data_IF_444376646514
#
_entry.id   IF_444376646514
#
_cell.length_a   1.000
_cell.length_b   1.000
_cell.length_c   1.000
_cell.angle_alpha   90.00
_cell.angle_beta   90.00
_cell.angle_gamma   90.00
#
_symmetry.space_group_name_H-M   'P 1'
#
loop_
_entity.id
_entity.type
_entity.pdbx_description
1 polymer ?
#
# COMPACT_ATOMS: atom_id res chain seq x y z
N UNK A 1 -5.16 2.43 83.52
CA UNK A 1 -5.03 1.61 82.49
C UNK A 1 -4.30 2.32 81.22
N UNK A 2 -3.28 1.78 80.91
CA UNK A 2 -2.37 2.22 80.02
C UNK A 2 -2.63 1.57 78.83
N UNK A 3 -3.17 2.80 77.67
CA UNK A 3 -4.02 2.34 76.46
C UNK A 3 -2.28 2.30 75.61
N UNK A 4 -1.92 0.99 74.97
CA UNK A 4 -0.51 0.41 74.57
C UNK A 4 -0.40 0.83 73.11
N UNK A 5 1.15 1.05 72.71
CA UNK A 5 1.33 0.87 71.22
C UNK A 5 0.84 0.84 70.45
N UNK A 6 -0.26 -0.83 70.41
CA UNK A 6 -0.79 -1.40 69.46
C UNK A 6 -2.14 -0.99 68.96
N UNK A 7 -2.95 0.18 69.66
CA UNK A 7 -4.09 1.08 69.81
C UNK A 7 -3.56 1.87 68.75
N UNK A 8 -2.37 2.58 68.50
CA UNK A 8 -2.03 3.36 67.49
C UNK A 8 -1.61 2.90 66.15
N UNK A 9 -1.02 1.51 66.30
CA UNK A 9 -0.86 1.17 65.25
C UNK A 9 -2.02 0.58 64.25
N UNK A 10 -3.08 -0.14 65.19
CA UNK A 10 -4.38 -0.04 64.55
C UNK A 10 -5.14 0.95 63.66
N UNK A 11 -5.24 2.20 64.40
CA UNK A 11 -5.64 3.44 63.90
C UNK A 11 -4.83 4.13 62.89
N UNK A 12 -3.39 4.05 62.34
CA UNK A 12 -2.93 4.06 61.30
C UNK A 12 -2.61 3.08 60.48
N UNK A 13 -2.93 2.24 60.37
CA UNK A 13 -3.21 1.24 59.50
C UNK A 13 -5.12 1.36 58.59
N UNK A 14 -5.91 1.71 59.58
CA UNK A 14 -7.26 1.69 59.05
C UNK A 14 -7.49 3.28 58.10
N UNK A 15 -5.98 4.25 57.93
CA UNK A 15 -6.59 5.73 57.58
C UNK A 15 -5.84 5.30 56.52
N UNK A 16 -5.71 4.29 55.73
CA UNK A 16 -4.88 3.69 54.52
C UNK A 16 -5.80 3.01 53.26
N UNK A 17 -7.22 3.05 53.90
CA UNK A 17 -8.48 2.49 52.83
C UNK A 17 -9.59 3.52 52.37
N UNK A 18 -8.91 4.99 52.05
CA UNK A 18 -10.08 5.28 51.89
C UNK A 18 -9.61 6.98 50.61
N UNK A 19 -9.55 5.48 49.52
CA UNK A 19 -9.60 6.76 48.11
C UNK A 19 -10.65 6.06 47.01
N UNK A 20 -12.09 5.94 47.78
CA UNK A 20 -12.87 5.50 46.43
C UNK A 20 -13.42 7.15 45.87
N UNK A 21 -12.78 7.92 45.27
CA UNK A 21 -13.17 8.91 44.66
C UNK A 21 -14.33 8.60 43.78
N UNK A 22 -16.16 8.73 44.24
CA UNK A 22 -16.68 8.62 43.59
C UNK A 22 -16.89 9.89 42.47
N UNK A 23 -16.66 9.61 41.45
CA UNK A 23 -16.56 10.12 40.16
C UNK A 23 -18.62 10.30 40.01
N UNK A 24 -19.14 11.42 40.32
CA UNK A 24 -20.62 11.37 39.98
C UNK A 24 -20.92 11.29 38.63
N UNK A 25 -21.60 10.36 38.40
CA UNK A 25 -22.31 10.52 36.72
C UNK A 25 -23.06 11.51 36.56
N UNK A 26 -23.42 12.10 35.74
CA UNK A 26 -24.24 13.09 34.93
C UNK A 26 -24.41 12.95 33.55
N UNK A 27 -25.70 13.80 32.62
CA UNK A 27 -26.18 13.18 31.75
C UNK A 27 -26.16 14.58 31.14
N UNK A 28 -24.92 14.42 29.87
CA UNK A 28 -24.26 15.63 29.48
C UNK A 28 -25.28 15.88 27.98
N UNK A 29 -25.34 16.85 27.37
CA UNK A 29 -26.27 17.33 26.19
C UNK A 29 -25.42 17.90 25.19
N UNK A 30 -26.02 17.56 24.34
CA UNK A 30 -25.22 18.39 23.09
C UNK A 30 -25.21 18.29 21.82
N UNK A 31 -24.42 18.88 20.83
CA UNK A 31 -25.31 18.91 19.83
C UNK A 31 -24.00 18.83 18.35
N UNK A 32 -24.32 17.71 17.39
CA UNK A 32 -23.40 17.88 16.51
C UNK A 32 -23.88 18.37 15.13
N UNK A 33 -22.38 19.08 14.62
CA UNK A 33 -22.49 20.24 13.40
C UNK A 33 -21.64 19.93 12.71
N UNK A 34 -21.68 19.66 11.63
CA UNK A 34 -20.69 19.79 10.08
C UNK A 34 -20.41 21.16 9.95
N UNK A 35 -18.53 20.88 10.32
CA UNK A 35 -17.38 22.26 10.27
C UNK A 35 -17.70 22.93 9.14
N UNK A 36 -18.39 24.61 9.20
CA UNK A 36 -18.33 25.00 7.86
C UNK A 36 -19.27 25.15 6.94
N UNK A 37 -20.77 24.17 7.32
CA UNK A 37 -21.82 24.21 6.30
C UNK A 37 -22.78 25.08 7.61
N UNK A 38 -22.86 24.58 8.74
CA UNK A 38 -23.35 24.62 9.92
C UNK A 38 -25.00 24.20 10.20
N UNK A 39 -24.64 22.74 9.29
CA UNK A 39 -25.83 21.91 9.26
C UNK A 39 -25.27 20.99 10.41
N UNK A 40 -26.94 20.65 11.09
CA UNK A 40 -26.62 19.43 12.02
C UNK A 40 -26.75 18.25 11.63
N UNK A 41 -26.28 17.77 12.75
CA UNK A 41 -26.00 15.60 12.01
C UNK A 41 -26.56 14.87 12.90
N UNK A 42 -27.48 14.41 12.23
CA UNK A 42 -28.43 13.34 12.87
C UNK A 42 -27.96 12.15 12.37
N UNK A 43 -28.12 10.91 13.70
CA UNK A 43 -28.02 9.90 13.46
C UNK A 43 -26.11 9.45 13.47
N UNK A 44 -25.04 10.68 14.11
CA UNK A 44 -23.92 10.40 14.60
C UNK A 44 -24.56 9.84 15.53
N UNK A 45 -23.13 8.83 15.84
CA UNK A 45 -23.27 8.11 17.01
C UNK A 45 -21.78 8.46 17.85
N UNK A 46 -22.60 8.43 19.01
CA UNK A 46 -21.48 8.83 20.57
C UNK A 46 -21.09 7.70 20.89
N UNK A 47 -20.17 7.53 21.39
CA UNK A 47 -20.08 6.40 22.29
C UNK A 47 -18.77 7.22 23.85
N UNK A 48 -18.76 6.94 24.84
CA UNK A 48 -18.13 7.10 26.04
C UNK A 48 -16.90 6.22 25.99
N UNK A 49 -15.74 6.48 25.73
CA UNK A 49 -14.67 5.87 25.32
C UNK A 49 -14.38 4.76 26.71
N UNK A 50 -14.47 5.41 28.30
CA UNK A 50 -14.39 4.69 28.90
C UNK A 50 -15.51 3.35 29.33
N UNK A 51 -16.71 4.06 29.69
CA UNK A 51 -18.09 2.70 29.96
C UNK A 51 -18.33 2.48 29.16
N UNK A 52 -17.92 2.56 27.81
CA UNK A 52 -18.53 2.15 26.39
C UNK A 52 -19.79 1.98 26.31
N UNK A 53 -20.63 2.88 26.86
CA UNK A 53 -21.88 3.57 26.76
C UNK A 53 -22.17 4.38 25.39
N UNK A 54 -23.33 4.17 24.71
CA UNK A 54 -23.20 5.04 23.77
C UNK A 54 -24.71 5.96 23.62
N UNK A 55 -24.93 6.73 22.92
CA UNK A 55 -26.00 7.40 22.10
C UNK A 55 -26.05 7.92 21.04
N UNK A 56 -27.22 7.84 20.10
CA UNK A 56 -27.11 8.55 18.88
C UNK A 56 -27.74 9.71 18.65
N UNK A 57 -27.34 11.01 17.57
CA UNK A 57 -28.18 12.32 17.63
C UNK A 57 -29.37 12.05 17.12
N UNK A 58 -30.66 12.83 17.20
CA UNK A 58 -31.65 12.22 16.82
C UNK A 58 -31.56 13.91 15.61
N UNK A 59 -32.83 13.98 14.81
CA UNK A 59 -33.17 14.54 13.67
C UNK A 59 -32.67 16.08 13.50
N UNK A 60 -32.34 16.18 14.68
CA UNK A 60 -32.31 17.92 14.85
C UNK A 60 -30.22 18.02 15.41
N UNK A 61 -30.07 16.87 15.53
CA UNK A 61 -28.29 16.86 15.86
C UNK A 61 -28.13 16.58 17.47
N UNK A 62 -29.19 16.39 18.37
CA UNK A 62 -29.31 16.12 19.74
C UNK A 62 -28.34 15.38 20.30
N UNK A 63 -28.23 14.87 21.33
CA UNK A 63 -27.54 14.35 21.75
C UNK A 63 -28.15 14.06 23.27
N UNK A 64 -27.94 12.90 24.07
CA UNK A 64 -27.83 13.09 25.09
C UNK A 64 -27.00 11.71 25.83
N UNK A 65 -25.86 11.72 26.88
CA UNK A 65 -25.60 10.66 27.67
C UNK A 65 -25.12 10.45 28.52
N UNK A 66 -24.83 9.41 29.56
CA UNK A 66 -24.38 9.35 30.75
C UNK A 66 -23.09 9.45 30.90
N UNK A 67 -22.70 10.21 31.28
CA UNK A 67 -20.86 10.96 31.54
C UNK A 67 -20.73 10.93 32.98
N UNK A 68 -18.88 10.90 33.37
CA UNK A 68 -18.21 11.24 34.40
C UNK A 68 -17.46 12.63 33.67
N UNK A 69 -16.98 13.28 34.69
CA UNK A 69 -15.99 14.45 34.49
C UNK A 69 -14.99 13.56 34.21
N UNK A 70 -13.84 14.10 32.93
CA UNK A 70 -12.81 13.74 32.51
C UNK A 70 -13.10 12.18 31.79
N UNK A 71 -14.08 11.97 31.12
CA UNK A 71 -14.57 10.73 29.89
C UNK A 71 -14.08 11.48 29.08
N UNK A 72 -13.75 10.50 28.14
CA UNK A 72 -13.19 11.27 26.58
C UNK A 72 -14.59 10.55 25.94
N UNK A 73 -15.44 11.65 24.93
CA UNK A 73 -16.77 11.09 23.82
C UNK A 73 -15.74 10.60 22.54
N UNK A 74 -16.17 9.63 21.96
CA UNK A 74 -15.62 9.63 20.80
C UNK A 74 -17.43 9.77 19.76
N UNK A 75 -17.04 10.70 18.82
CA UNK A 75 -18.19 10.73 17.71
C UNK A 75 -17.53 10.40 16.25
N UNK A 76 -18.22 9.21 16.24
CA UNK A 76 -18.80 8.95 14.47
C UNK A 76 -19.82 8.98 13.52
N UNK A 77 -19.59 9.62 12.48
CA UNK A 77 -20.24 9.34 11.45
C UNK A 77 -20.37 8.86 9.76
N UNK A 78 -21.06 8.28 9.25
CA UNK A 78 -20.15 7.96 7.92
C UNK A 78 -19.88 9.90 6.98
N UNK A 79 -18.65 9.11 6.49
CA UNK A 79 -18.29 9.94 5.33
C UNK A 79 -17.75 11.61 6.27
N UNK A 80 -17.51 11.44 7.75
CA UNK A 80 -16.96 12.35 8.42
C UNK A 80 -16.04 11.66 9.16
N UNK A 81 -14.85 12.57 9.81
CA UNK A 81 -13.61 12.49 10.37
C UNK A 81 -14.50 12.13 12.09
N UNK A 82 -13.90 11.22 12.18
CA UNK A 82 -14.05 11.19 14.08
C UNK A 82 -13.35 12.05 14.86
N UNK A 83 -14.16 12.05 15.59
CA UNK A 83 -13.65 13.30 16.46
C UNK A 83 -14.02 12.65 18.11
N UNK A 84 -13.00 12.99 18.82
CA UNK A 84 -12.64 12.70 20.37
C UNK A 84 -13.17 14.04 21.14
N UNK A 85 -13.78 14.15 22.22
CA UNK A 85 -13.97 15.07 23.00
C UNK A 85 -14.07 15.05 24.46
N UNK A 86 -13.28 15.66 24.89
CA UNK A 86 -12.96 15.33 26.99
C UNK A 86 -14.12 16.21 27.14
N UNK A 87 -14.90 15.73 28.08
CA UNK A 87 -16.22 16.53 29.12
C UNK A 87 -15.32 16.90 30.39
N UNK A 88 -15.37 18.15 29.62
CA UNK A 88 -14.51 19.17 31.00
C UNK A 88 -15.72 19.69 31.81
N UNK A 89 -16.67 19.52 31.30
CA UNK A 89 -18.20 20.62 32.33
C UNK A 89 -18.97 19.98 32.40
N UNK A 90 -20.14 20.28 33.17
CA UNK A 90 -21.61 20.07 33.05
C UNK A 90 -22.22 20.64 32.12
N UNK A 91 -22.24 21.36 31.25
CA UNK A 91 -22.83 21.90 30.15
C UNK A 91 -22.90 21.15 29.12
N UNK A 92 -24.00 22.28 28.65
CA UNK A 92 -23.71 21.63 27.14
C UNK A 92 -22.92 21.66 25.81
N UNK A 93 -22.38 20.22 25.16
CA UNK A 93 -21.36 20.42 24.31
C UNK A 93 -21.75 20.98 22.78
N UNK A 94 -21.01 21.02 22.28
CA UNK A 94 -21.22 21.20 20.64
C UNK A 94 -20.05 21.11 19.88
N UNK A 95 -19.96 20.00 19.39
CA UNK A 95 -19.33 18.70 18.18
C UNK A 95 -19.25 19.31 16.98
N UNK A 96 -17.84 19.54 16.37
CA UNK A 96 -17.88 19.89 15.09
C UNK A 96 -17.37 18.96 14.32
N UNK A 97 -17.93 18.17 13.37
CA UNK A 97 -17.94 16.76 12.48
C UNK A 97 -16.79 17.55 11.66
N UNK A 98 -16.11 17.26 10.77
CA UNK A 98 -15.16 17.90 9.80
C UNK A 98 -14.99 16.61 8.35
N UNK A 99 -15.83 17.10 7.13
CA UNK A 99 -16.04 16.37 6.19
C UNK A 99 -14.76 15.48 5.96
N UNK A 100 -15.02 13.98 5.80
CA UNK A 100 -13.82 13.13 5.49
C UNK A 100 -13.91 12.87 3.91
N UNK A 101 -12.77 13.32 3.23
CA UNK A 101 -12.28 13.09 2.25
C UNK A 101 -12.17 11.71 1.92
N UNK A 102 -13.32 11.40 1.84
CA UNK A 102 -13.14 9.25 1.58
C UNK A 102 -12.34 9.47 0.40
N UNK A 103 -11.01 10.15 -0.19
CA UNK A 103 -10.02 9.02 -0.79
C UNK A 103 -9.90 7.63 -0.35
N UNK A 104 -10.68 6.62 -0.93
CA UNK A 104 -10.26 5.25 -0.69
C UNK A 104 -9.05 5.36 -0.95
N UNK A 105 -7.91 4.96 0.18
CA UNK A 105 -6.73 4.41 -0.47
C UNK A 105 -6.41 3.57 -1.36
N UNK A 106 -5.60 3.88 -2.49
CA UNK A 106 -5.60 2.98 -3.74
C UNK A 106 -5.33 1.59 -2.81
N UNK A 107 -5.86 0.76 -2.72
CA UNK A 107 -5.28 -0.64 -2.37
C UNK A 107 -4.26 -0.88 -3.52
N UNK A 108 -3.58 -0.41 -3.02
CA UNK A 108 -1.87 -0.44 -4.00
C UNK A 108 -1.74 -2.34 -3.59
N UNK A 109 -2.80 -2.93 -4.11
CA UNK A 109 -2.15 -4.44 -4.79
C UNK A 109 -1.08 -4.39 -5.36
N UNK A 110 0.15 -4.57 -4.42
CA UNK A 110 1.40 -5.01 -4.81
C UNK A 110 1.51 -6.43 -5.80
N UNK A 111 0.93 -6.42 -6.39
CA UNK A 111 1.24 -7.70 -7.25
C UNK A 111 2.65 -7.83 -7.28
N UNK A 112 3.16 -8.96 -6.90
CA UNK A 112 4.16 -9.43 -7.24
C UNK A 112 4.71 -8.52 -8.81
N UNK A 113 6.11 -7.92 -8.32
CA UNK A 113 6.44 -7.36 -9.82
C UNK A 113 6.89 -9.12 -10.38
N UNK A 114 6.96 -8.41 -11.55
CA UNK A 114 7.24 -9.90 -12.67
C UNK A 114 8.72 -10.37 -12.10
N UNK A 115 9.26 -9.67 -12.27
CA UNK A 115 10.72 -9.81 -11.57
C UNK A 115 10.91 -10.58 -10.02
N UNK A 116 9.46 -10.16 -9.06
CA UNK A 116 9.78 -10.82 -8.09
C UNK A 116 9.06 -12.52 -8.48
N UNK A 117 8.06 -12.30 -9.20
CA UNK A 117 7.50 -14.16 -9.06
C UNK A 117 8.84 -14.96 -10.29
N UNK A 118 9.15 -14.14 -10.85
CA UNK A 118 10.11 -15.05 -11.68
C UNK A 118 10.92 -15.40 -10.59
N UNK A 119 11.59 -14.37 -9.58
CA UNK A 119 12.64 -15.14 -8.42
C UNK A 119 12.03 -15.91 -7.80
N UNK A 120 11.01 -16.01 -7.77
CA UNK A 120 10.51 -17.21 -6.93
C UNK A 120 10.42 -18.39 -7.63
N UNK A 121 10.03 -19.00 -8.84
CA UNK A 121 10.19 -19.52 -9.51
C UNK A 121 11.61 -20.40 -9.64
N UNK A 122 12.77 -19.22 -10.18
CA UNK A 122 13.96 -19.62 -9.75
C UNK A 122 14.80 -20.12 -8.08
N UNK A 123 14.16 -19.71 -7.06
CA UNK A 123 14.19 -20.42 -6.10
C UNK A 123 13.50 -21.73 -6.07
N UNK A 124 12.03 -21.94 -6.56
CA UNK A 124 11.93 -23.56 -6.65
C UNK A 124 12.84 -24.85 -7.14
N UNK A 125 13.45 -24.10 -8.35
CA UNK A 125 14.45 -24.91 -8.82
C UNK A 125 15.32 -25.32 -8.13
N UNK A 126 15.66 -24.13 -7.26
CA UNK A 126 17.07 -24.43 -6.29
C UNK A 126 16.29 -25.59 -5.03
N UNK A 127 15.35 -25.26 -4.71
CA UNK A 127 15.12 -26.21 -3.60
C UNK A 127 14.44 -27.66 -4.24
N UNK A 128 13.92 -27.66 -5.92
CA UNK A 128 13.97 -28.72 -6.11
C UNK A 128 15.31 -29.56 -7.18
N UNK A 129 16.67 -28.65 -6.13
CA UNK A 129 18.15 -30.06 -6.43
C UNK A 129 18.53 -28.71 -7.77
N UNK A 130 17.68 -27.96 -8.53
CA UNK A 130 18.88 -27.55 -9.67
C UNK A 130 19.68 -26.23 -8.85
N UNK A 131 20.51 -25.92 -8.51
CA UNK A 131 21.43 -25.18 -8.03
C UNK A 131 22.22 -24.45 -9.01
N UNK A 132 22.48 -25.12 -10.30
CA UNK A 132 22.95 -24.00 -11.44
C UNK A 132 22.52 -24.20 -12.79
N UNK A 133 21.18 -24.17 -12.79
CA UNK A 133 20.16 -24.82 -13.64
C UNK A 133 21.64 -25.64 -15.23
N UNK A 134 21.64 -26.89 -14.75
CA UNK A 134 22.85 -27.53 -15.69
C UNK A 134 23.90 -26.91 -15.88
N UNK A 135 24.52 -26.20 -15.32
CA UNK A 135 25.59 -25.55 -15.79
C UNK A 135 26.33 -25.70 -14.56
N UNK A 136 26.64 -26.96 -13.90
CA UNK A 136 27.49 -26.87 -12.84
C UNK A 136 29.12 -26.87 -13.05
N UNK A 137 29.95 -25.66 -11.87
CA UNK A 137 31.17 -25.38 -11.68
C UNK A 137 31.99 -26.55 -11.77
N UNK A 138 33.07 -27.02 -12.92
CA UNK A 138 33.96 -28.22 -12.63
C UNK A 138 34.39 -28.05 -11.07
N UNK A 139 34.65 -27.08 -10.64
CA UNK A 139 34.87 -26.99 -9.08
C UNK A 139 34.42 -28.27 -8.42
N UNK A 140 32.63 -28.63 -8.79
CA UNK A 140 32.21 -29.42 -8.27
C UNK A 140 32.21 -31.16 -8.17
N UNK A 141 32.89 -31.11 -9.31
CA UNK A 141 33.55 -32.61 -9.34
C UNK A 141 34.63 -32.98 -8.32
N UNK A 142 35.48 -32.55 -7.38
CA UNK A 142 36.56 -32.63 -6.67
C UNK A 142 35.69 -32.79 -5.12
N UNK A 143 36.32 -34.22 -4.73
CA UNK A 143 35.54 -34.71 -3.28
C UNK A 143 36.05 -33.06 -2.46
N UNK A 144 37.08 -32.26 -2.11
CA UNK A 144 36.87 -30.81 -1.78
C UNK A 144 36.27 -29.66 -1.92
N UNK A 145 35.63 -29.97 -3.08
CA UNK A 145 35.22 -28.74 -4.53
C UNK A 145 33.55 -29.35 -4.61
N UNK A 146 32.91 -29.90 -3.99
CA UNK A 146 31.44 -30.06 -3.82
C UNK A 146 31.19 -31.61 -4.31
N UNK A 147 29.13 -31.86 -4.32
CA UNK A 147 29.34 -33.30 -4.49
C UNK A 147 29.41 -33.73 -5.94
N UNK A 148 30.35 -34.81 -6.40
CA UNK A 148 30.38 -35.34 -7.79
C UNK A 148 28.78 -35.59 -8.39
N UNK A 149 28.21 -36.33 -7.14
CA UNK A 149 26.80 -36.69 -7.75
C UNK A 149 26.06 -35.07 -7.77
N UNK A 150 25.53 -34.35 -7.14
CA UNK A 150 25.17 -33.09 -7.88
C UNK A 150 25.52 -32.43 -9.19
N UNK A 151 27.18 -32.46 -9.57
CA UNK A 151 27.17 -32.41 -10.78
C UNK A 151 27.11 -32.81 -12.09
N UNK A 152 26.42 -34.32 -11.82
CA UNK A 152 26.02 -35.19 -12.77
C UNK A 152 24.69 -34.94 -12.86
N UNK A 153 23.70 -34.85 -11.70
CA UNK A 153 22.26 -34.47 -11.79
C UNK A 153 22.17 -33.28 -12.53
N UNK A 154 23.07 -32.41 -12.57
CA UNK A 154 23.27 -30.79 -12.60
C UNK A 154 22.98 -31.41 -14.40
N UNK A 155 23.93 -32.04 -14.81
CA UNK A 155 24.07 -32.07 -16.55
C UNK A 155 22.70 -32.97 -16.88
N UNK A 156 22.42 -33.92 -16.44
CA UNK A 156 21.36 -35.03 -17.01
C UNK A 156 19.72 -34.84 -16.04
N UNK A 157 19.70 -34.18 -15.27
CA UNK A 157 18.59 -34.46 -14.65
C UNK A 157 17.44 -33.44 -15.26
N UNK A 158 16.32 -34.06 -15.14
CA UNK A 158 14.73 -33.45 -15.79
C UNK A 158 14.24 -31.86 -15.16
N UNK A 159 14.77 -32.03 -13.85
CA UNK A 159 14.99 -30.63 -12.82
C UNK A 159 15.84 -29.58 -13.48
N UNK A 160 16.76 -30.04 -13.77
CA UNK A 160 17.83 -29.18 -14.35
C UNK A 160 18.02 -28.44 -16.03
N UNK A 161 17.26 -29.36 -16.38
CA UNK A 161 16.89 -29.03 -17.90
C UNK A 161 15.62 -27.71 -18.39
N UNK A 162 14.44 -28.60 -17.18
CA UNK A 162 13.36 -27.48 -16.98
C UNK A 162 14.25 -26.03 -16.57
N UNK A 163 14.81 -25.96 -15.87
CA UNK A 163 15.66 -24.66 -15.06
C UNK A 163 16.24 -23.73 -16.29
N UNK A 164 16.87 -24.81 -16.84
CA UNK A 164 17.46 -24.21 -18.36
C UNK A 164 16.77 -23.22 -19.01
N UNK A 165 15.37 -23.42 -19.41
CA UNK A 165 14.36 -23.58 -20.11
C UNK A 165 13.68 -21.89 -19.73
N UNK A 166 13.63 -22.45 -18.36
CA UNK A 166 13.01 -20.99 -17.85
C UNK A 166 14.20 -20.10 -17.48
N UNK A 167 15.28 -20.12 -17.21
CA UNK A 167 16.55 -19.48 -17.28
C UNK A 167 16.53 -19.06 -18.55
N UNK A 168 16.44 -19.16 -19.76
CA UNK A 168 16.76 -18.84 -21.26
C UNK A 168 15.07 -17.33 -21.76
N UNK A 169 14.09 -18.46 -21.19
CA UNK A 169 12.85 -17.53 -21.20
C UNK A 169 13.16 -16.25 -20.39
N UNK A 170 13.18 -16.58 -18.93
CA UNK A 170 13.19 -15.41 -17.79
C UNK A 170 14.27 -14.02 -18.56
N UNK A 171 15.82 -14.41 -18.83
CA UNK A 171 16.44 -14.06 -19.59
C UNK A 171 15.77 -12.71 -21.09
N UNK A 172 15.04 -13.08 -21.91
CA UNK A 172 14.53 -12.93 -22.68
C UNK A 172 13.43 -11.84 -22.26
N UNK A 173 12.86 -12.18 -21.22
CA UNK A 173 11.76 -11.40 -21.09
C UNK A 173 12.28 -10.30 -20.26
N UNK A 174 13.14 -10.40 -19.44
CA UNK A 174 13.98 -8.97 -18.51
C UNK A 174 14.69 -8.46 -19.80
N UNK A 175 14.65 -8.45 -20.88
CA UNK A 175 15.64 -7.94 -21.84
C UNK A 175 14.26 -7.21 -23.09
N UNK A 176 13.00 -8.27 -22.76
CA UNK A 176 12.30 -6.89 -23.86
C UNK A 176 11.08 -5.78 -22.23
N UNK A 177 11.30 -6.24 -20.93
CA UNK A 177 10.93 -5.51 -20.36
C UNK A 177 11.81 -4.14 -20.11
N UNK A 178 13.01 -4.57 -20.28
CA UNK A 178 14.29 -3.32 -20.66
C UNK A 178 14.11 -2.29 -21.46
N UNK A 179 13.23 -3.12 -22.94
CA UNK A 179 12.71 -2.03 -24.41
C UNK A 179 11.66 -1.22 -23.76
N UNK A 180 10.86 -2.30 -22.94
CA UNK A 180 9.71 -1.55 -22.61
C UNK A 180 9.49 -0.38 -21.72
N UNK A 181 10.83 -0.21 -20.66
CA UNK A 181 10.74 0.69 -20.00
C UNK A 181 11.54 1.95 -21.03
N UNK A 182 12.04 1.71 -21.89
CA UNK A 182 12.62 2.80 -22.53
C UNK A 182 11.42 3.34 -23.70
N UNK A 183 10.67 2.88 -24.01
CA UNK A 183 9.79 2.56 -25.56
C UNK A 183 8.58 2.15 -25.19
N UNK A 184 7.82 3.06 -24.30
CA UNK A 184 6.58 2.96 -24.21
C UNK A 184 5.62 3.87 -24.31
N UNK A 185 4.24 3.55 -24.48
CA UNK A 185 3.25 5.00 -24.59
C UNK A 185 3.75 6.20 -24.00
N UNK A 186 3.63 6.52 -22.37
CA UNK A 186 3.66 7.35 -21.67
C UNK A 186 5.20 8.48 -22.69
N UNK A 187 6.48 7.94 -22.17
CA UNK A 187 7.34 8.39 -23.27
C UNK A 187 7.45 8.68 -24.32
N UNK A 188 6.54 8.05 -25.48
CA UNK A 188 6.11 8.45 -26.53
C UNK A 188 5.27 9.65 -26.61
N UNK A 189 4.05 9.63 -26.27
CA UNK A 189 3.18 10.80 -26.06
C UNK A 189 3.99 12.20 -25.86
N UNK A 190 5.19 12.15 -24.53
CA UNK A 190 5.82 12.96 -24.05
C UNK A 190 6.42 13.59 -25.17
N UNK A 191 7.09 12.88 -26.07
CA UNK A 191 8.44 13.63 -26.77
C UNK A 191 7.64 13.33 -28.31
N UNK A 192 6.51 13.12 -28.66
CA UNK A 192 5.68 13.49 -30.19
C UNK A 192 4.47 13.62 -29.86
N UNK A 193 4.18 13.98 -30.87
CA UNK A 193 2.75 14.47 -31.35
C UNK A 193 1.26 13.28 -31.10
N UNK A 194 2.20 11.89 -31.22
CA UNK A 194 1.47 11.17 -31.85
C UNK A 194 0.26 10.30 -30.66
N UNK A 195 -1.17 10.30 -31.54
CA UNK A 195 -1.81 9.77 -30.24
C UNK A 195 -3.24 8.83 -31.08
N UNK A 196 -4.02 8.35 -30.10
CA UNK A 196 -5.07 7.03 -30.65
C UNK A 196 -4.26 6.03 -31.81
N UNK A 197 -4.46 5.64 -32.73
CA UNK A 197 -4.58 4.60 -33.64
C UNK A 197 -3.14 4.72 -34.23
N UNK A 198 -2.91 6.15 -34.75
CA UNK A 198 -1.44 6.21 -34.73
C UNK A 198 -0.28 6.05 -34.04
N UNK A 199 -0.52 6.22 -32.64
CA UNK A 199 0.29 6.02 -31.45
C UNK A 199 0.62 4.48 -31.38
N UNK A 200 -0.77 3.67 -31.41
CA UNK A 200 -0.61 2.49 -31.23
C UNK A 200 -0.06 1.68 -32.07
N UNK A 201 0.02 2.06 -33.33
CA UNK A 201 0.53 1.56 -34.58
C UNK A 201 2.35 2.20 -34.30
N UNK A 202 2.55 3.04 -34.14
CA UNK A 202 3.84 3.24 -34.32
C UNK A 202 4.65 2.33 -33.11
N UNK A 203 3.95 2.86 -31.67
CA UNK A 203 4.50 1.40 -30.88
C UNK A 203 4.82 -0.13 -31.83
N UNK A 204 4.00 -0.47 -32.67
CA UNK A 204 4.08 -1.37 -33.18
C UNK A 204 5.45 -1.93 -34.36
N UNK A 205 5.33 -0.79 -35.41
CA UNK A 205 6.05 -0.82 -36.10
C UNK A 205 7.52 -0.13 -35.73
N UNK A 206 7.89 0.13 -35.01
CA UNK A 206 8.81 1.12 -34.88
C UNK A 206 9.10 0.90 -33.17
N UNK A 207 8.85 -0.78 -32.66
CA UNK A 207 9.29 -1.07 -31.62
C UNK A 207 11.02 -1.75 -31.99
N UNK A 208 11.72 -0.74 -31.15
CA UNK A 208 13.36 -1.86 -31.41
C UNK A 208 13.46 -3.17 -30.58
N UNK A 209 14.74 -3.10 -31.35
CA UNK A 209 14.87 -4.28 -31.64
C UNK A 209 15.85 -4.59 -30.11
N UNK A 210 16.17 -6.04 -29.44
CA UNK A 210 16.24 -5.91 -28.09
C UNK A 210 18.27 -5.44 -28.18
N UNK A 211 18.51 -5.85 -28.92
CA UNK A 211 20.21 -5.47 -29.19
C UNK A 211 20.43 -3.95 -29.22
N UNK A 212 19.34 -3.11 -29.68
CA UNK A 212 19.47 -1.86 -30.29
C UNK A 212 19.75 -1.36 -28.45
N UNK A 213 18.34 -1.43 -28.16
CA UNK A 213 17.78 -1.15 -26.43
C UNK A 213 19.14 -1.58 -25.25
N UNK A 214 19.98 -2.54 -25.54
CA UNK A 214 20.56 -2.54 -24.83
C UNK A 214 21.87 -1.83 -24.22
N UNK A 215 21.84 -1.27 -23.24
CA UNK A 215 22.79 -0.09 -22.39
C UNK A 215 22.27 1.36 -22.99
N UNK A 216 20.93 1.20 -23.26
CA UNK A 216 20.19 2.64 -23.45
C UNK A 216 20.07 2.81 -22.74
N UNK A 217 20.41 4.55 -22.23
CA UNK A 217 19.76 5.57 -21.22
C UNK A 217 18.69 6.47 -21.56
N UNK A 218 18.02 7.12 -20.90
CA UNK A 218 16.98 7.96 -21.07
C UNK A 218 16.78 8.90 -22.34
N UNK A 219 17.93 9.50 -22.56
CA UNK A 219 18.62 10.25 -23.08
C UNK A 219 18.92 9.24 -25.20
N UNK A 220 18.89 8.53 -25.48
CA UNK A 220 19.05 7.61 -25.69
C UNK A 220 18.06 7.00 -26.40
N UNK A 221 16.82 6.61 -25.55
CA UNK A 221 15.56 6.37 -25.60
C UNK A 221 14.82 7.70 -26.61
N UNK A 222 14.60 8.77 -26.00
CA UNK A 222 13.99 9.69 -26.60
C UNK A 222 14.64 10.39 -27.62
N UNK A 223 16.28 10.12 -28.05
CA UNK A 223 16.71 10.53 -29.25
C UNK A 223 16.12 9.53 -30.67
N UNK A 224 15.98 8.16 -30.04
CA UNK A 224 15.08 7.43 -30.45
C UNK A 224 14.10 6.99 -31.32
N UNK A 225 13.27 7.80 -29.90
CA UNK A 225 11.87 8.11 -30.26
C UNK A 225 11.57 8.97 -31.11
N UNK A 226 12.53 10.25 -30.81
CA UNK A 226 12.08 11.66 -32.11
C UNK A 226 12.21 11.36 -33.58
N UNK A 227 13.54 10.37 -33.24
CA UNK A 227 14.01 10.06 -34.73
C UNK A 227 12.85 9.27 -35.75
N UNK A 228 12.39 7.95 -34.87
CA UNK A 228 11.93 7.13 -35.17
C UNK A 228 10.10 7.76 -35.80
N UNK A 229 9.39 8.47 -34.77
CA UNK A 229 8.54 9.31 -35.04
C UNK A 229 8.23 10.10 -36.32
N UNK A 230 9.33 10.86 -36.41
CA UNK A 230 9.34 11.74 -37.69
C UNK A 230 9.43 10.79 -39.10
N UNK A 231 10.60 10.13 -38.65
CA UNK A 231 10.19 8.64 -40.25
C UNK A 231 8.75 8.42 -40.26
N UNK A 232 8.23 7.98 -38.78
CA UNK A 232 6.71 7.35 -39.24
C UNK A 232 5.81 8.53 -39.88
N UNK A 233 6.03 10.09 -39.44
CA UNK A 233 4.91 10.82 -40.24
C UNK A 233 5.04 11.34 -41.24
N UNK A 234 6.58 11.36 -41.82
CA UNK A 234 6.69 11.27 -43.26
C UNK A 234 6.04 10.31 -44.23
N UNK A 235 6.34 8.70 -43.55
CA UNK A 235 5.46 7.88 -44.10
C UNK A 235 4.15 8.16 -44.71
N UNK A 236 3.28 8.62 -43.49
CA UNK A 236 1.94 8.82 -43.47
C UNK A 236 1.84 10.04 -44.34
N UNK A 237 2.42 11.06 -44.61
CA UNK A 237 2.20 12.18 -45.15
C UNK A 237 2.60 11.99 -46.74
N UNK A 238 3.51 10.86 -47.21
CA UNK A 238 3.92 10.71 -48.51
C UNK A 238 2.47 9.46 -48.80
N UNK A 239 1.85 8.62 -48.20
CA UNK A 239 0.89 7.93 -48.20
C UNK A 239 -0.34 8.50 -48.82
N UNK A 240 -0.50 10.18 -48.08
CA UNK A 240 -1.90 10.90 -48.23
C UNK A 240 -1.59 11.11 -49.63
N UNK A 241 -0.41 11.62 -50.10
CA UNK A 241 -0.64 12.47 -51.31
C UNK A 241 -0.93 11.52 -52.53
N UNK A 242 -0.17 10.03 -52.37
CA UNK A 242 -0.03 9.60 -53.59
C UNK A 242 -2.21 8.78 -53.86
N UNK A 243 -3.35 8.98 -52.79
CA UNK A 243 -3.99 8.63 -52.74
C UNK A 243 -5.00 9.55 -53.25
N UNK A 244 -4.99 10.92 -53.28
CA UNK A 244 -5.20 12.03 -53.97
C UNK A 244 -4.91 11.79 -55.84
#
# INVERSE_FOLDING_TARGET
MKLGPFLFLMLLISGLFTNEAFAQSFIIRGVVIEKGSNVRIAMAKISNMRSKTGAVSNEIGMFQLSVEMGDTLLVTKKDLLDKKVAVKTNTDLVVYLTRGTTMLDEVVVKGNSKQQEMAEINRDYKRNGSFYAGKPPLISLIPFGGHPLTFFYELFGKTPAQARRFKRYYKKELTLMEVDRFFNKSLVIENTDLKGKDLDKFLLDYYPPTSLANNWNHYDAIKYIKESARRYTDTLNHKKTTMQ
#
